data_IF_494098702655
#
_entry.id   IF_494098702655
#
_cell.length_a   1.000
_cell.length_b   1.000
_cell.length_c   1.000
_cell.angle_alpha   90.00
_cell.angle_beta   90.00
_cell.angle_gamma   90.00
#
_symmetry.space_group_name_H-M   'P 1'
#
loop_
_entity.id
_entity.type
_entity.pdbx_description
1 polymer ?
#
# COMPACT_ATOMS: atom_id res chain seq x y z
N UNK A 1 34.56 -28.70 -15.95
CA UNK A 1 33.38 -29.39 -15.64
C UNK A 1 33.22 -28.97 -14.28
N UNK A 2 34.56 -28.14 -13.22
CA UNK A 2 33.66 -27.57 -12.07
C UNK A 2 33.58 -26.13 -12.35
N UNK A 3 34.05 -25.37 -13.80
CA UNK A 3 34.17 -23.98 -13.76
C UNK A 3 32.44 -23.83 -14.21
N UNK A 4 32.15 -25.23 -14.79
CA UNK A 4 30.03 -25.45 -15.45
C UNK A 4 29.65 -25.24 -14.47
N UNK A 5 29.74 -25.76 -13.03
CA UNK A 5 28.80 -25.67 -12.26
C UNK A 5 28.79 -24.55 -11.61
N UNK A 6 29.61 -23.78 -11.27
CA UNK A 6 29.96 -22.41 -10.56
C UNK A 6 29.25 -21.72 -10.93
N UNK A 7 29.03 -21.27 -12.92
CA UNK A 7 28.35 -20.81 -13.13
C UNK A 7 26.71 -20.80 -13.14
N UNK A 8 26.28 -22.24 -13.17
CA UNK A 8 24.99 -22.75 -13.41
C UNK A 8 24.60 -22.66 -11.93
N UNK A 9 25.26 -22.59 -10.69
CA UNK A 9 24.80 -21.78 -9.17
C UNK A 9 24.73 -20.46 -9.46
N UNK A 10 25.81 -19.70 -9.65
CA UNK A 10 25.55 -18.35 -9.75
C UNK A 10 24.10 -17.67 -10.31
N UNK A 11 23.94 -18.41 -11.86
CA UNK A 11 22.77 -18.36 -12.35
C UNK A 11 21.27 -18.56 -11.73
N UNK A 12 21.47 -19.57 -11.11
CA UNK A 12 20.12 -20.30 -10.17
C UNK A 12 19.92 -19.43 -9.46
N UNK A 13 21.29 -18.46 -8.25
CA UNK A 13 20.81 -17.70 -7.56
C UNK A 13 20.56 -16.43 -7.81
N UNK A 14 21.08 -16.15 -9.02
CA UNK A 14 20.75 -15.08 -9.76
C UNK A 14 19.00 -14.92 -9.87
N UNK A 15 18.39 -16.26 -10.42
CA UNK A 15 16.84 -16.58 -10.77
C UNK A 15 16.15 -15.95 -9.81
N UNK A 16 16.55 -17.08 -8.68
CA UNK A 16 15.77 -17.19 -7.58
C UNK A 16 15.88 -16.06 -6.90
N UNK A 17 16.59 -15.44 -6.36
CA UNK A 17 17.13 -14.40 -6.03
C UNK A 17 16.03 -12.69 -6.60
N UNK A 18 16.11 -12.71 -7.83
CA UNK A 18 15.20 -11.74 -8.83
C UNK A 18 13.96 -12.28 -8.52
N UNK A 19 13.54 -13.34 -9.11
CA UNK A 19 11.78 -13.56 -8.76
C UNK A 19 11.34 -13.46 -7.02
N UNK A 20 12.61 -13.81 -5.93
CA UNK A 20 11.68 -13.84 -4.82
C UNK A 20 11.80 -11.90 -4.58
N UNK A 21 11.98 -11.24 -5.27
CA UNK A 21 12.79 -9.80 -5.01
C UNK A 21 11.25 -9.21 -6.14
N UNK A 22 10.70 -9.95 -7.05
CA UNK A 22 9.65 -9.24 -7.13
C UNK A 22 8.39 -9.77 -6.81
N UNK A 23 8.23 -10.83 -6.47
CA UNK A 23 7.22 -11.01 -5.80
C UNK A 23 7.09 -10.72 -3.95
N UNK A 24 7.66 -9.62 -3.69
CA UNK A 24 8.05 -9.01 -2.56
C UNK A 24 7.78 -7.84 -2.80
N UNK A 25 8.43 -7.30 -3.74
CA UNK A 25 7.45 -6.07 -4.52
C UNK A 25 5.92 -6.12 -4.83
N UNK A 26 5.85 -7.24 -5.62
CA UNK A 26 4.47 -7.24 -5.59
C UNK A 26 3.51 -7.66 -4.54
N UNK A 27 4.01 -8.29 -3.43
CA UNK A 27 3.22 -8.12 -1.77
C UNK A 27 3.16 -7.07 -1.78
N UNK A 28 4.10 -6.11 -1.62
CA UNK A 28 4.28 -4.50 -1.09
C UNK A 28 3.26 -3.73 -2.28
N UNK A 29 3.08 -3.84 -3.11
CA UNK A 29 2.53 -2.99 -4.02
C UNK A 29 0.43 -3.57 -3.57
N UNK A 30 0.90 -4.93 -3.29
CA UNK A 30 -0.76 -5.38 -2.72
C UNK A 30 -0.92 -5.05 -1.36
N UNK A 31 -0.23 -5.10 -0.87
CA UNK A 31 -0.52 -4.54 0.57
C UNK A 31 -0.76 -2.82 0.63
N UNK A 32 -0.03 -2.02 0.05
CA UNK A 32 -0.35 -0.54 -0.19
C UNK A 32 -1.69 -0.20 -0.82
N UNK A 33 -1.93 -0.79 -1.83
CA UNK A 33 -3.64 -0.93 -2.13
C UNK A 33 -4.24 -1.07 -1.29
N UNK A 34 -4.21 -2.39 -0.25
CA UNK A 34 -5.12 -2.53 0.24
C UNK A 34 -5.11 -1.65 1.80
N UNK A 35 -4.07 -1.08 2.11
CA UNK A 35 -4.05 -0.16 3.11
C UNK A 35 -4.52 1.17 3.03
N UNK A 36 -4.61 1.55 1.34
CA UNK A 36 -5.37 3.09 0.93
C UNK A 36 -6.97 2.76 1.13
N UNK A 37 -7.32 1.28 0.72
CA UNK A 37 -8.82 0.72 0.65
C UNK A 37 -9.45 0.63 1.95
N UNK A 38 -8.55 0.29 2.65
CA UNK A 38 -8.95 0.19 4.62
C UNK A 38 -9.48 1.82 5.36
N UNK A 39 -7.93 2.74 4.44
CA UNK A 39 -8.42 4.29 4.73
C UNK A 39 -9.58 5.03 4.14
N UNK A 40 -9.66 4.44 3.26
CA UNK A 40 -10.78 4.97 2.39
C UNK A 40 -12.04 4.38 2.76
N UNK A 41 -12.40 2.64 3.51
CA UNK A 41 -13.68 2.54 4.21
C UNK A 41 -13.68 3.73 5.67
N UNK A 42 -12.86 3.67 6.05
CA UNK A 42 -12.78 4.39 7.37
C UNK A 42 -13.26 5.72 7.12
N UNK A 43 -12.55 6.70 6.44
CA UNK A 43 -12.81 7.94 6.21
C UNK A 43 -15.04 8.39 5.66
N UNK A 44 -15.03 7.15 4.84
CA UNK A 44 -16.24 6.89 3.99
C UNK A 44 -17.44 6.05 5.23
N UNK A 45 -17.03 5.76 6.49
CA UNK A 45 -17.95 5.16 7.52
C UNK A 45 -17.84 6.58 8.58
N UNK A 46 -16.59 7.24 8.80
CA UNK A 46 -16.72 8.57 9.51
C UNK A 46 -17.57 9.38 9.28
N UNK A 47 -18.02 9.72 7.99
CA UNK A 47 -18.61 10.32 7.00
C UNK A 47 -19.83 10.38 7.60
N UNK A 48 -20.24 9.00 6.60
CA UNK A 48 -21.39 8.52 6.98
C UNK A 48 -22.23 8.06 8.25
N UNK A 49 -21.41 8.27 9.56
CA UNK A 49 -21.69 8.27 11.09
C UNK A 49 -21.62 9.55 11.39
N UNK A 50 -21.33 10.42 10.72
CA UNK A 50 -21.44 12.04 11.50
C UNK A 50 -22.43 12.34 9.94
N UNK A 51 -23.04 11.84 9.19
CA UNK A 51 -23.95 12.64 8.35
C UNK A 51 -25.37 11.73 8.76
N UNK A 52 -25.45 11.19 9.35
CA UNK A 52 -26.32 10.29 9.86
C UNK A 52 -27.63 11.05 10.92
N UNK A 53 -27.46 11.84 11.15
CA UNK A 53 -28.15 13.03 12.01
C UNK A 53 -28.68 13.83 11.34
N UNK A 54 -28.21 13.73 9.67
CA UNK A 54 -28.27 15.19 8.89
C UNK A 54 -27.83 16.53 9.24
N UNK A 55 -27.43 16.66 10.11
CA UNK A 55 -25.89 17.80 10.79
C UNK A 55 -24.96 17.03 10.78
N UNK A 56 -23.68 17.89 10.43
CA UNK A 56 -22.20 18.21 10.44
C UNK A 56 -21.59 18.83 11.41
N UNK A 57 -21.66 18.83 12.82
CA UNK A 57 -20.98 19.49 13.46
C UNK A 57 -19.50 19.81 13.35
N UNK A 58 -18.97 20.38 13.93
CA UNK A 58 -17.23 21.15 13.99
C UNK A 58 -16.69 19.90 14.75
N UNK A 59 -16.94 19.46 15.30
CA UNK A 59 -16.17 17.95 15.89
C UNK A 59 -16.31 17.22 14.77
N UNK A 60 -17.08 16.44 14.79
CA UNK A 60 -17.49 15.39 12.87
C UNK A 60 -16.53 16.21 11.86
N UNK A 61 -16.51 17.51 11.57
CA UNK A 61 -15.93 17.84 10.56
C UNK A 61 -14.94 17.74 11.02
N UNK A 62 -13.76 18.08 12.26
CA UNK A 62 -12.41 17.78 12.42
C UNK A 62 -12.15 16.24 12.35
N UNK A 63 -13.40 15.18 13.17
CA UNK A 63 -12.59 13.82 12.93
C UNK A 63 -12.89 13.47 11.93
N UNK A 64 -13.53 13.64 10.48
CA UNK A 64 -13.69 13.39 8.85
C UNK A 64 -12.52 13.94 8.69
N UNK A 65 -12.24 15.45 8.61
CA UNK A 65 -10.55 15.72 7.78
C UNK A 65 -9.59 15.16 8.64
N UNK A 66 -9.44 14.82 9.79
CA UNK A 66 -8.42 13.74 10.37
C UNK A 66 -8.06 12.59 9.35
N UNK A 67 -9.24 11.78 9.46
CA UNK A 67 -9.50 10.59 8.68
C UNK A 67 -9.27 10.89 7.39
N UNK A 68 -9.48 11.48 6.81
CA UNK A 68 -9.05 12.20 5.30
C UNK A 68 -7.86 12.64 4.57
N UNK A 69 -7.18 13.35 6.06
CA UNK A 69 -5.74 13.41 6.15
C UNK A 69 -5.19 11.88 6.23
N UNK A 70 -5.41 10.86 6.72
CA UNK A 70 -4.63 9.63 6.79
C UNK A 70 -4.84 9.15 5.88
N UNK A 71 -6.20 9.00 4.49
CA UNK A 71 -6.35 8.19 3.69
C UNK A 71 -5.40 9.00 2.41
N UNK A 72 -5.53 10.29 2.92
CA UNK A 72 -4.26 10.66 1.66
C UNK A 72 -2.94 10.74 1.67
N UNK A 73 -2.81 10.39 3.01
CA UNK A 73 -0.98 10.15 3.29
C UNK A 73 -0.85 8.41 2.67
N UNK A 74 -1.53 7.54 2.95
CA UNK A 74 -1.73 6.61 2.71
C UNK A 74 -1.56 6.39 1.11
N UNK A 75 -2.32 6.98 0.53
CA UNK A 75 -2.70 6.82 -1.06
C UNK A 75 -1.18 7.43 -1.50
N UNK A 76 -0.39 8.63 -1.27
CA UNK A 76 0.98 9.38 -1.51
C UNK A 76 2.00 8.11 -1.28
N UNK A 77 1.54 7.68 -0.34
CA UNK A 77 2.80 6.48 -0.12
C UNK A 77 2.54 5.44 -0.90
N UNK A 78 1.27 4.77 -1.34
CA UNK A 78 0.90 3.71 -2.23
C UNK A 78 1.61 4.42 -3.60
N UNK A 79 1.38 6.40 -4.28
CA UNK A 79 1.75 6.26 -5.21
C UNK A 79 3.49 6.17 -5.43
N UNK A 80 3.92 6.67 -4.28
CA UNK A 80 5.45 6.57 -4.14
C UNK A 80 6.21 4.68 -4.62
N UNK A 81 5.17 3.71 -3.78
CA UNK A 81 5.97 2.60 -4.30
C UNK A 81 5.38 2.42 -5.75
N UNK A 82 4.45 2.93 -6.95
CA UNK A 82 4.51 2.42 -8.09
C UNK A 82 5.40 3.56 -8.97
N UNK A 83 5.53 4.68 -8.22
CA UNK A 83 6.03 5.55 -9.54
C UNK A 83 7.79 5.68 -9.39
N UNK A 84 8.40 4.85 -8.76
CA UNK A 84 10.10 4.47 -8.45
C UNK A 84 9.98 3.27 -9.45
N UNK A 85 9.52 3.35 -11.02
CA UNK A 85 9.36 3.34 -12.05
C UNK A 85 10.41 3.55 -13.26
#
# INVERSE_FOLDING_TARGET
MIETQGDMILTLVGIVGSFGIGCWLGQRRVCAILDVIDAFRDQSRTYYEAAGDGEISDEDAHAIAKVTQKFFCRLDAAVALFSNR
#
